data_IF_504099365473
#
_entry.id   IF_504099365473
#
_cell.length_a   1.000
_cell.length_b   1.000
_cell.length_c   1.000
_cell.angle_alpha   90.00
_cell.angle_beta   90.00
_cell.angle_gamma   90.00
#
_symmetry.space_group_name_H-M   'P 1'
#
loop_
_entity.id
_entity.type
_entity.pdbx_description
1 polymer ?
#
# COMPACT_ATOMS: atom_id res chain seq x y z
N UNK A 1 72.10 19.53 -28.84
CA UNK A 1 71.04 19.10 -28.89
C UNK A 1 70.24 19.86 -27.35
N UNK A 2 69.83 21.07 -27.86
CA UNK A 2 69.04 22.18 -26.78
C UNK A 2 67.43 21.39 -26.89
N UNK A 3 66.66 20.68 -25.73
CA UNK A 3 65.18 20.21 -25.61
C UNK A 3 64.84 21.65 -24.73
N UNK A 4 64.32 22.59 -25.66
CA UNK A 4 63.42 23.44 -25.25
C UNK A 4 62.22 22.87 -24.46
N UNK A 5 62.12 22.54 -23.07
CA UNK A 5 60.73 22.84 -22.64
C UNK A 5 59.99 23.82 -22.33
N UNK A 6 58.94 23.44 -23.47
CA UNK A 6 57.85 25.00 -23.41
C UNK A 6 56.81 23.83 -22.27
N UNK A 7 56.75 25.20 -21.29
CA UNK A 7 56.05 25.30 -20.39
C UNK A 7 54.61 25.80 -20.74
N UNK A 8 53.37 24.45 -21.08
CA UNK A 8 52.08 25.42 -21.31
C UNK A 8 51.42 26.52 -20.35
N UNK A 9 51.49 27.10 -20.64
CA UNK A 9 51.20 28.95 -19.50
C UNK A 9 49.94 28.62 -19.48
N UNK A 10 49.42 28.17 -18.49
CA UNK A 10 48.03 28.46 -17.79
C UNK A 10 47.06 29.47 -18.28
N UNK A 11 46.49 29.80 -19.10
CA UNK A 11 45.73 30.34 -20.37
C UNK A 11 44.83 31.00 -18.77
N UNK A 12 44.37 31.88 -18.24
CA UNK A 12 43.27 32.96 -17.10
C UNK A 12 42.12 32.35 -18.15
N UNK A 13 40.75 31.22 -17.02
CA UNK A 13 40.03 31.45 -17.89
C UNK A 13 39.09 32.31 -17.94
N UNK A 14 38.73 32.53 -19.29
CA UNK A 14 37.91 33.59 -19.89
C UNK A 14 36.69 34.10 -18.69
N UNK A 15 36.28 35.38 -19.18
CA UNK A 15 35.09 36.13 -18.35
C UNK A 15 33.97 35.03 -18.31
N UNK A 16 33.53 34.17 -19.60
CA UNK A 16 32.84 33.05 -19.98
C UNK A 16 32.66 31.81 -18.74
N UNK A 17 33.90 31.33 -18.92
CA UNK A 17 33.72 30.23 -18.23
C UNK A 17 33.92 30.63 -16.53
N UNK A 18 34.30 31.96 -16.47
CA UNK A 18 34.00 32.15 -14.41
C UNK A 18 32.25 32.36 -14.27
N UNK A 19 31.99 33.04 -15.24
CA UNK A 19 30.57 32.83 -15.17
C UNK A 19 29.84 31.05 -15.38
N UNK A 20 30.07 30.45 -16.21
CA UNK A 20 29.65 29.21 -16.18
C UNK A 20 29.60 28.20 -14.76
N UNK A 21 31.26 28.47 -14.49
CA UNK A 21 31.62 28.13 -13.12
C UNK A 21 30.32 28.39 -12.27
N UNK A 22 30.39 29.81 -11.79
CA UNK A 22 29.73 30.41 -11.12
C UNK A 22 28.12 29.68 -10.88
N UNK A 23 27.57 29.66 -12.01
CA UNK A 23 26.03 29.75 -12.31
C UNK A 23 25.85 27.89 -12.04
N UNK A 24 27.05 27.00 -12.52
CA UNK A 24 27.18 25.67 -11.71
C UNK A 24 27.61 25.52 -10.49
N UNK A 25 28.07 26.41 -9.76
CA UNK A 25 28.16 26.11 -8.25
C UNK A 25 26.92 26.44 -7.23
N UNK A 26 25.93 27.56 -8.13
CA UNK A 26 24.75 28.06 -7.44
C UNK A 26 23.76 27.00 -7.94
N UNK A 27 23.46 26.26 -8.79
CA UNK A 27 22.86 25.01 -9.00
C UNK A 27 22.86 23.86 -8.01
N UNK A 28 24.03 23.70 -8.19
CA UNK A 28 24.50 22.73 -6.67
C UNK A 28 24.30 23.08 -5.57
N UNK A 29 24.47 24.01 -4.99
CA UNK A 29 24.01 24.60 -3.65
C UNK A 29 22.33 24.40 -3.47
N UNK A 30 21.86 25.37 -4.53
CA UNK A 30 20.38 25.03 -4.56
C UNK A 30 19.72 23.79 -4.70
N UNK A 31 20.38 22.79 -5.60
CA UNK A 31 20.45 21.48 -4.87
C UNK A 31 20.16 20.67 -3.85
N UNK A 32 21.47 21.13 -3.20
CA UNK A 32 22.21 20.54 -1.99
C UNK A 32 21.33 21.41 -0.77
N UNK A 33 20.58 22.73 -0.99
CA UNK A 33 19.59 22.91 -0.24
C UNK A 33 17.94 22.56 -0.08
N UNK A 34 17.40 21.66 -1.37
CA UNK A 34 16.67 21.24 -1.77
C UNK A 34 16.70 19.42 -0.87
N UNK A 35 17.88 19.42 -1.14
CA UNK A 35 17.99 17.83 -0.75
C UNK A 35 17.61 18.26 1.08
N UNK A 36 19.07 19.32 1.49
CA UNK A 36 18.99 19.20 3.12
C UNK A 36 17.42 19.38 3.84
N UNK A 37 16.62 20.30 2.83
CA UNK A 37 15.40 20.84 3.03
C UNK A 37 14.45 19.27 3.05
N UNK A 38 14.74 18.66 2.06
CA UNK A 38 13.93 17.52 2.31
C UNK A 38 13.85 16.48 3.12
N UNK A 39 15.24 16.22 3.56
CA UNK A 39 15.72 15.04 4.56
C UNK A 39 15.36 15.48 5.70
N UNK A 40 15.64 17.07 6.01
CA UNK A 40 15.58 17.27 7.39
C UNK A 40 14.34 18.03 7.89
N UNK A 41 13.43 18.64 6.81
CA UNK A 41 12.40 19.87 7.51
C UNK A 41 11.25 19.24 6.79
N UNK A 42 10.97 18.22 5.32
CA UNK A 42 10.07 17.85 5.17
C UNK A 42 9.38 16.72 5.76
N UNK A 43 7.86 17.12 5.72
CA UNK A 43 6.85 16.04 6.84
C UNK A 43 7.12 14.61 5.81
N UNK A 44 7.54 13.47 6.54
CA UNK A 44 7.89 12.40 6.62
C UNK A 44 6.84 11.71 6.74
N UNK A 45 5.66 12.18 7.28
CA UNK A 45 3.87 11.65 7.64
C UNK A 45 3.75 11.50 6.46
N UNK A 46 3.32 10.08 6.65
CA UNK A 46 2.39 9.24 5.57
C UNK A 46 0.47 10.46 5.27
N UNK A 47 0.68 10.97 3.73
CA UNK A 47 -0.48 11.43 3.91
C UNK A 47 -1.79 10.24 4.12
N UNK A 48 -2.09 9.04 4.13
CA UNK A 48 -3.20 8.16 5.00
C UNK A 48 -2.71 8.43 6.44
N UNK A 49 -1.93 8.72 6.97
CA UNK A 49 -2.00 8.63 8.88
C UNK A 49 -3.22 9.84 9.09
N UNK A 50 -3.96 9.11 9.84
CA UNK A 50 -4.62 9.79 11.00
C UNK A 50 -4.29 10.03 12.79
N UNK A 51 -5.12 11.28 13.02
CA UNK A 51 -4.17 11.68 14.45
C UNK A 51 -5.14 10.64 15.69
N UNK A 52 -6.26 10.18 14.88
CA UNK A 52 -7.22 9.35 16.09
C UNK A 52 -6.66 8.05 16.26
N UNK A 53 -5.78 8.15 16.87
CA UNK A 53 -5.12 6.86 17.77
C UNK A 53 -6.26 5.54 18.84
N UNK A 54 -7.21 6.09 18.94
CA UNK A 54 -8.47 5.08 19.72
C UNK A 54 -8.80 4.60 18.63
N UNK A 55 -9.11 5.14 17.65
CA UNK A 55 -10.00 4.91 16.47
C UNK A 55 -9.20 3.66 16.00
N UNK A 56 -8.08 4.11 16.09
CA UNK A 56 -6.62 2.93 15.18
C UNK A 56 -6.55 1.80 16.07
N UNK A 57 -6.50 1.95 17.03
CA UNK A 57 -6.49 0.58 18.20
C UNK A 57 -7.56 -0.36 18.27
N UNK A 58 -9.10 0.53 18.49
CA UNK A 58 -10.10 -0.54 18.27
C UNK A 58 -10.47 -1.21 16.93
N UNK A 59 -10.32 -0.30 15.55
CA UNK A 59 -10.20 -0.96 14.59
C UNK A 59 -9.07 -2.26 14.47
N UNK A 60 -7.66 -2.16 14.70
CA UNK A 60 -7.20 -3.08 14.56
C UNK A 60 -7.25 -4.37 16.19
N UNK A 61 -7.94 -4.23 17.15
CA UNK A 61 -8.65 -5.51 17.39
C UNK A 61 -9.85 -5.79 16.83
N UNK A 62 -10.58 -5.00 15.99
CA UNK A 62 -11.82 -6.17 15.74
C UNK A 62 -11.12 -6.56 14.37
N UNK A 63 -10.18 -5.95 13.22
CA UNK A 63 -9.46 -7.02 12.87
C UNK A 63 -8.97 -8.14 12.98
N UNK A 64 -7.83 -7.98 13.99
CA UNK A 64 -7.42 -9.08 14.61
C UNK A 64 -8.12 -10.03 14.63
N UNK A 65 -9.22 -10.06 15.63
CA UNK A 65 -10.22 -10.75 16.05
C UNK A 65 -11.43 -11.67 14.24
N UNK A 66 -11.16 -11.04 13.14
CA UNK A 66 -11.90 -11.67 12.30
C UNK A 66 -10.18 -12.08 11.26
N UNK A 67 -9.55 -11.69 11.95
CA UNK A 67 -7.57 -12.65 11.59
C UNK A 67 -8.10 -13.80 11.88
N UNK A 68 -8.55 -13.92 13.04
CA UNK A 68 -8.41 -14.90 13.72
C UNK A 68 -9.00 -16.17 13.58
N UNK A 69 -10.49 -15.63 13.37
CA UNK A 69 -11.69 -16.53 12.70
C UNK A 69 -11.42 -17.33 11.43
N UNK A 70 -10.73 -15.80 10.49
CA UNK A 70 -10.44 -16.43 9.26
C UNK A 70 -9.49 -17.90 9.19
N UNK A 71 -8.54 -17.63 10.34
CA UNK A 71 -7.02 -18.89 10.26
C UNK A 71 -7.88 -19.94 10.81
N UNK A 72 -8.86 -20.01 11.18
CA UNK A 72 -9.83 -21.28 11.53
C UNK A 72 -9.96 -21.99 10.34
N UNK A 73 -10.66 -20.93 9.72
CA UNK A 73 -11.12 -21.61 7.92
C UNK A 73 -10.32 -21.92 6.96
N UNK A 74 -8.45 -21.70 6.95
CA UNK A 74 -7.84 -22.05 6.42
C UNK A 74 -7.93 -23.78 5.98
N UNK A 75 -7.96 -24.00 4.22
CA UNK A 75 -8.10 -25.25 3.40
C UNK A 75 -6.72 -25.32 2.94
N UNK A 76 -5.64 -25.74 3.74
CA UNK A 76 -4.17 -25.74 2.39
C UNK A 76 -4.63 -27.08 1.52
N UNK A 77 -5.21 -27.68 1.39
CA UNK A 77 -5.34 -28.98 0.45
C UNK A 77 -5.54 -27.95 -1.37
N UNK A 78 -4.44 -28.64 -1.72
CA UNK A 78 -4.36 -28.35 -3.37
C UNK A 78 -5.85 -28.94 -3.87
N UNK A 79 -6.43 -27.64 -4.74
CA UNK A 79 -8.11 -27.92 -5.74
C UNK A 79 -7.78 -29.28 -6.45
N UNK A 80 -6.80 -29.60 -7.24
CA UNK A 80 -6.66 -30.75 -8.00
C UNK A 80 -6.39 -32.14 -7.64
N UNK A 81 -6.27 -32.07 -5.67
CA UNK A 81 -6.36 -33.64 -5.18
C UNK A 81 -7.23 -33.33 -4.31
N UNK A 82 -8.40 -32.50 -4.10
CA UNK A 82 -9.58 -32.21 -3.20
C UNK A 82 -10.91 -32.93 -3.48
N UNK A 83 -10.27 -33.46 -4.65
CA UNK A 83 -11.55 -34.26 -5.39
C UNK A 83 -12.14 -33.38 -6.24
N UNK A 84 -13.81 -33.92 -7.01
CA UNK A 84 -14.61 -33.64 -7.70
C UNK A 84 -15.37 -31.80 -7.45
N UNK A 85 -15.75 -32.13 -6.24
CA UNK A 85 -16.41 -30.79 -5.34
C UNK A 85 -15.79 -29.68 -5.00
N UNK A 86 -14.30 -29.95 -4.93
CA UNK A 86 -13.02 -28.97 -4.55
C UNK A 86 -13.53 -27.49 -4.63
N UNK A 87 -13.49 -26.94 -5.79
CA UNK A 87 -14.15 -25.62 -6.00
C UNK A 87 -15.24 -25.35 -5.41
N UNK A 88 -16.52 -26.27 -5.50
CA UNK A 88 -17.62 -25.96 -4.57
C UNK A 88 -17.09 -25.76 -2.82
N UNK A 89 -16.56 -26.52 -2.73
CA UNK A 89 -15.82 -26.24 -0.99
C UNK A 89 -15.19 -25.05 -0.99
N UNK A 90 -14.48 -24.73 -1.81
CA UNK A 90 -13.56 -23.60 -1.83
C UNK A 90 -14.22 -22.31 -1.40
N UNK A 91 -15.27 -22.65 -2.54
CA UNK A 91 -16.28 -21.09 -2.75
C UNK A 91 -16.70 -20.85 -1.65
N UNK A 92 -17.11 -22.50 -0.77
CA UNK A 92 -18.03 -21.94 0.65
C UNK A 92 -17.17 -21.23 1.07
N UNK A 93 -15.29 -21.79 1.93
CA UNK A 93 -14.58 -21.67 2.16
C UNK A 93 -14.70 -19.77 2.37
N UNK A 94 -14.07 -19.16 0.65
CA UNK A 94 -13.92 -17.95 0.68
C UNK A 94 -15.22 -17.03 1.41
N UNK A 95 -16.59 -17.79 0.82
CA UNK A 95 -17.34 -16.93 1.30
C UNK A 95 -17.44 -16.55 3.05
N UNK A 96 -17.13 -17.56 3.98
CA UNK A 96 -17.38 -18.02 5.06
C UNK A 96 -16.40 -16.72 5.85
N UNK A 97 -14.63 -16.79 5.02
CA UNK A 97 -13.86 -15.84 5.12
C UNK A 97 -14.26 -14.36 4.81
N UNK A 98 -14.85 -14.21 3.85
CA UNK A 98 -15.14 -12.88 3.31
C UNK A 98 -16.41 -12.42 4.28
N UNK A 99 -17.01 -12.95 4.98
CA UNK A 99 -18.34 -12.84 5.81
C UNK A 99 -17.66 -12.34 7.25
N UNK A 100 -16.61 -12.77 7.48
CA UNK A 100 -15.66 -12.23 8.70
C UNK A 100 -15.04 -10.94 8.71
N UNK A 101 -14.68 -10.66 7.25
CA UNK A 101 -14.08 -9.55 6.98
C UNK A 101 -15.44 -7.94 7.04
N UNK A 102 -15.96 -8.53 6.25
CA UNK A 102 -17.83 -7.46 6.01
C UNK A 102 -18.37 -7.30 7.38
N UNK A 103 -18.08 -8.13 8.14
CA UNK A 103 -18.68 -8.09 9.98
C UNK A 103 -17.77 -6.82 10.08
N UNK A 104 -16.18 -7.11 10.30
CA UNK A 104 -14.83 -6.47 10.39
C UNK A 104 -15.07 -4.93 10.14
N UNK A 105 -15.84 -4.86 8.91
CA UNK A 105 -15.49 -3.57 8.05
C UNK A 105 -16.42 -2.52 8.40
N UNK A 106 -17.62 -3.31 9.00
CA UNK A 106 -19.21 -2.61 9.30
C UNK A 106 -19.20 -2.18 10.90
N UNK A 107 -18.51 -3.36 11.82
CA UNK A 107 -18.36 -2.87 13.20
C UNK A 107 -17.33 -1.75 13.21
N UNK A 108 -16.16 -1.37 12.13
CA UNK A 108 -14.98 -0.41 12.01
C UNK A 108 -16.06 0.77 11.04
N UNK A 109 -16.75 0.99 10.32
CA UNK A 109 -17.24 2.52 9.83
C UNK A 109 -18.31 2.50 10.95
N UNK A 110 -18.83 1.87 11.92
CA UNK A 110 -19.63 2.40 12.95
C UNK A 110 -19.17 3.14 14.01
N UNK A 111 -17.88 2.90 14.09
CA UNK A 111 -16.78 3.66 15.40
C UNK A 111 -16.74 4.94 14.96
N UNK A 112 -17.05 5.89 15.46
CA UNK A 112 -16.77 7.32 15.88
C UNK A 112 -15.45 7.81 15.18
N UNK A 113 -15.19 8.68 14.41
CA UNK A 113 -13.90 9.19 14.29
C UNK A 113 -13.80 10.60 14.44
N UNK A 114 -12.61 10.87 15.68
CA UNK A 114 -12.50 12.08 16.18
C UNK A 114 -11.81 12.89 15.73
N UNK A 115 -10.92 12.87 14.52
CA UNK A 115 -10.15 13.63 14.14
C UNK A 115 -10.44 14.28 12.85
N UNK A 116 -10.39 15.63 12.19
CA UNK A 116 -10.72 16.05 11.26
C UNK A 116 -10.39 15.35 9.78
N UNK A 117 -8.75 14.78 9.60
CA UNK A 117 -8.49 14.11 8.54
C UNK A 117 -9.31 12.36 8.62
N UNK A 118 -9.48 12.03 9.60
CA UNK A 118 -9.59 10.92 9.84
C UNK A 118 -11.07 10.79 9.06
N UNK A 119 -12.15 11.96 9.64
CA UNK A 119 -13.70 12.02 8.90
C UNK A 119 -13.57 12.10 7.51
N UNK A 120 -12.61 12.97 6.85
CA UNK A 120 -12.11 12.90 5.46
C UNK A 120 -11.91 11.64 4.76
N UNK A 121 -10.61 10.67 5.37
CA UNK A 121 -10.53 9.71 4.83
C UNK A 121 -10.36 8.31 5.06
N UNK A 122 -11.46 8.09 6.21
CA UNK A 122 -11.59 7.33 6.92
C UNK A 122 -12.75 5.99 6.13
N UNK A 123 -13.87 6.90 5.15
CA UNK A 123 -14.75 6.46 4.99
C UNK A 123 -14.42 6.06 3.46
N UNK A 124 -13.19 6.93 2.78
CA UNK A 124 -12.62 6.26 1.14
C UNK A 124 -12.14 4.76 2.12
N UNK A 125 -11.37 4.51 2.83
CA UNK A 125 -10.55 3.46 2.96
C UNK A 125 -11.38 2.65 3.21
N UNK A 126 -12.93 2.58 4.19
CA UNK A 126 -13.92 1.70 3.93
C UNK A 126 -14.56 1.24 2.22
N UNK A 127 -14.79 2.64 1.82
CA UNK A 127 -15.30 1.94 0.49
C UNK A 127 -14.33 1.25 -0.42
N UNK A 128 -13.07 1.23 -0.44
CA UNK A 128 -11.87 0.65 -0.92
C UNK A 128 -12.25 -0.90 -0.21
N UNK A 129 -11.86 -0.92 0.91
CA UNK A 129 -12.27 -2.13 1.16
C UNK A 129 -13.93 -3.22 1.11
N UNK A 130 -14.87 -2.44 0.97
CA UNK A 130 -15.95 -2.99 0.52
C UNK A 130 -15.81 -3.25 -1.05
N UNK A 131 -15.08 -2.60 -1.58
CA UNK A 131 -14.52 -3.23 -3.57
C UNK A 131 -13.80 -4.66 -3.17
N UNK A 132 -12.89 -4.77 -2.37
CA UNK A 132 -12.33 -5.67 -1.85
C UNK A 132 -13.18 -6.51 -2.00
N UNK A 133 -13.80 -6.64 -0.83
CA UNK A 133 -14.73 -7.77 -0.39
C UNK A 133 -15.85 -7.97 -1.69
N UNK A 134 -15.76 -7.24 -2.65
CA UNK A 134 -17.14 -7.43 -3.59
C UNK A 134 -16.18 -8.48 -4.97
N UNK A 135 -14.77 -8.10 -4.89
CA UNK A 135 -14.10 -8.69 -5.83
C UNK A 135 -13.99 -10.38 -5.40
N UNK A 136 -13.92 -10.37 -4.02
CA UNK A 136 -13.72 -11.81 -3.57
C UNK A 136 -15.20 -12.81 -3.40
N UNK A 137 -16.40 -12.30 -3.33
CA UNK A 137 -17.00 -12.62 -3.48
C UNK A 137 -17.69 -12.67 -5.25
N UNK A 138 -17.12 -12.61 -5.95
CA UNK A 138 -17.11 -12.34 -7.27
C UNK A 138 -16.52 -13.89 -7.85
N UNK A 139 -15.00 -14.29 -6.80
CA UNK A 139 -14.11 -14.93 -6.82
C UNK A 139 -14.28 -16.11 -6.46
N UNK A 140 -15.93 -16.01 -5.34
CA UNK A 140 -16.60 -17.38 -4.89
C UNK A 140 -17.61 -17.42 -5.54
N UNK A 141 -18.21 -16.64 -6.57
CA UNK A 141 -19.05 -17.03 -7.84
C UNK A 141 -18.58 -18.18 -9.03
N UNK A 142 -17.46 -17.06 -9.11
CA UNK A 142 -16.15 -18.06 -10.41
C UNK A 142 -15.94 -19.89 -9.97
N UNK A 143 -15.74 -19.61 -8.80
CA UNK A 143 -15.20 -21.54 -8.16
C UNK A 143 -16.48 -22.09 -8.32
N UNK A 144 -17.71 -21.37 -8.05
CA UNK A 144 -19.07 -22.25 -8.07
C UNK A 144 -19.64 -22.52 -9.36
N UNK A 145 -19.11 -21.72 -9.80
CA UNK A 145 -19.64 -21.71 -11.85
C UNK A 145 -18.45 -22.96 -12.14
N UNK A 146 -17.65 -23.51 -11.59
CA UNK A 146 -16.40 -24.09 -12.14
C UNK A 146 -15.34 -23.33 -12.58
N UNK A 147 -15.26 -22.42 -12.49
CA UNK A 147 -14.27 -21.50 -13.42
C UNK A 147 -13.10 -21.35 -12.37
N UNK A 148 -12.01 -22.22 -12.40
CA UNK A 148 -10.71 -22.32 -11.66
C UNK A 148 -9.54 -21.33 -12.27
N UNK A 149 -9.65 -19.97 -11.85
CA UNK A 149 -8.90 -18.90 -12.37
C UNK A 149 -7.96 -18.13 -10.95
N UNK A 150 -7.08 -17.36 -11.04
CA UNK A 150 -6.41 -16.72 -10.26
C UNK A 150 -7.64 -15.76 -9.87
N UNK A 151 -7.61 -15.78 -8.29
CA UNK A 151 -7.78 -14.48 -8.05
C UNK A 151 -7.79 -13.06 -8.89
N UNK A 152 -8.75 -12.65 -9.43
CA UNK A 152 -8.56 -11.19 -9.64
C UNK A 152 -9.07 -9.95 -9.02
N UNK A 153 -8.75 -8.88 -8.69
CA UNK A 153 -8.75 -7.51 -7.89
C UNK A 153 -8.93 -6.50 -9.25
N UNK A 154 -9.77 -5.30 -8.28
CA UNK A 154 -10.25 -4.05 -9.18
C UNK A 154 -9.26 -3.77 -9.17
N UNK A 155 -8.54 -2.82 -10.16
CA UNK A 155 -7.55 -1.44 -9.80
C UNK A 155 -7.86 0.17 -9.33
N UNK A 156 -7.31 0.57 -8.63
CA UNK A 156 -7.72 2.19 -8.39
C UNK A 156 -6.88 3.00 -9.32
N UNK A 157 -6.53 3.49 -9.65
CA UNK A 157 -5.83 4.79 -10.42
C UNK A 157 -4.50 3.64 -10.76
N UNK A 158 -4.36 2.35 -11.27
CA UNK A 158 -3.30 1.70 -11.50
C UNK A 158 -3.16 1.09 -10.48
N UNK A 159 -3.44 1.06 -9.28
CA UNK A 159 -2.87 0.48 -8.05
C UNK A 159 -3.63 -0.41 -7.40
N UNK A 160 -3.76 -2.09 -7.57
CA UNK A 160 -4.58 -3.04 -6.62
C UNK A 160 -5.55 -2.61 -5.78
N UNK A 161 -6.62 -2.86 -5.35
CA UNK A 161 -7.41 -2.63 -4.03
C UNK A 161 -6.70 -3.10 -2.91
N UNK A 162 -6.27 -3.85 -2.96
CA UNK A 162 -5.59 -4.73 -1.86
C UNK A 162 -4.19 -3.73 -1.21
N UNK A 163 -3.68 -3.35 -2.02
CA UNK A 163 -2.31 -2.52 -1.45
C UNK A 163 -3.24 -0.81 -1.20
N UNK A 164 -4.07 -0.61 -1.75
CA UNK A 164 -4.47 0.59 -1.17
C UNK A 164 -4.89 0.43 0.38
N UNK A 165 -5.64 -0.50 0.21
CA UNK A 165 -6.42 -1.14 1.70
C UNK A 165 -5.04 -1.46 2.52
N UNK A 166 -4.32 -2.32 2.44
CA UNK A 166 -2.93 -2.36 3.44
C UNK A 166 -2.27 -1.18 3.55
N UNK A 167 -2.01 -0.47 2.83
CA UNK A 167 -1.46 1.16 2.85
C UNK A 167 -1.85 1.59 3.81
N UNK A 168 -2.57 2.24 3.46
CA UNK A 168 -3.82 2.67 4.84
C UNK A 168 -3.54 2.11 6.36
N UNK A 169 -3.87 0.95 6.47
CA UNK A 169 -3.98 0.10 7.21
C UNK A 169 -2.42 0.11 7.84
N UNK A 170 -1.52 0.03 7.02
CA UNK A 170 -0.11 0.17 7.27
C UNK A 170 0.14 1.84 8.20
N UNK A 171 0.25 2.51 7.28
CA UNK A 171 0.44 3.90 7.92
C UNK A 171 -0.41 4.08 9.32
N UNK A 172 -1.22 3.37 9.66
CA UNK A 172 -1.95 3.84 10.59
C UNK A 172 -1.72 2.55 11.54
N UNK A 173 -1.06 2.06 11.78
CA UNK A 173 -0.42 0.62 12.47
C UNK A 173 -1.40 -0.49 13.01
N UNK A 174 -2.58 -0.50 11.85
CA UNK A 174 -3.55 -1.46 11.80
C UNK A 174 -3.15 -3.06 11.20
N UNK A 175 -2.29 -3.69 12.21
CA UNK A 175 -1.62 -4.82 10.88
C UNK A 175 -2.62 -5.95 10.25
N UNK A 176 -3.19 -6.14 11.45
CA UNK A 176 -4.32 -6.82 11.17
C UNK A 176 -5.53 -6.43 10.27
N UNK A 177 -5.55 -5.28 10.11
CA UNK A 177 -6.34 -4.87 8.69
C UNK A 177 -6.04 -4.78 7.30
N UNK A 178 -4.68 -5.06 7.37
CA UNK A 178 -4.22 -5.45 5.90
C UNK A 178 -4.94 -6.09 5.16
N UNK A 179 -5.43 -6.66 3.64
CA UNK A 179 -5.96 -6.89 3.05
C UNK A 179 -5.59 -8.50 3.11
N UNK A 180 -5.91 -9.59 3.20
CA UNK A 180 -5.35 -10.49 3.56
C UNK A 180 -5.27 -11.55 1.97
N UNK A 181 -3.88 -12.27 2.11
CA UNK A 181 -3.33 -12.88 0.87
C UNK A 181 -3.72 -14.23 0.62
N UNK A 182 -5.37 -14.67 1.22
CA UNK A 182 -5.58 -15.78 1.68
C UNK A 182 -6.47 -16.76 0.49
N UNK A 183 -6.46 -15.91 -0.67
CA UNK A 183 -6.87 -16.63 -2.13
C UNK A 183 -5.73 -16.58 -2.89
N UNK A 184 -4.24 -16.13 -2.41
CA UNK A 184 -3.05 -15.93 -3.34
C UNK A 184 -2.87 -18.05 -3.58
N UNK A 185 -3.32 -19.16 -3.29
CA UNK A 185 -3.17 -20.19 -3.35
C UNK A 185 -3.61 -20.80 -4.34
#
# INVERSE_FOLDING_TARGET
MNVSSSNPLLTPPSRARRAIRAVLVFLCLGIAAMWVYALFFASKESVNKIGDRAWQKQAESICATAERERAELADLRRVDEAGPNALAERAVIVDKATDTLERAIDKIAALPVADAKGIAIVPLWIADYRTYIADRRTYADDLRAGINKPFAETQAEGIPISEKVSTFAADNLMKSCVAPIDLSV
#
